data_IF_648434248314
#
_entry.id   IF_648434248314
#
_cell.length_a   1.000
_cell.length_b   1.000
_cell.length_c   1.000
_cell.angle_alpha   90.00
_cell.angle_beta   90.00
_cell.angle_gamma   90.00
#
_symmetry.space_group_name_H-M   'P 1'
#
loop_
_entity.id
_entity.type
_entity.pdbx_description
1 polymer ?
#
# COMPACT_ATOMS: atom_id res chain seq x y z
N UNK A 1 -10.71 -0.05 -12.22
CA UNK A 1 -9.21 0.21 -12.80
C UNK A 1 -7.98 -0.10 -11.79
N UNK A 2 -7.17 -0.88 -12.55
CA UNK A 2 -5.87 -1.23 -12.29
C UNK A 2 -4.59 0.25 -12.38
N UNK A 3 -3.88 0.11 -11.26
CA UNK A 3 -2.63 1.25 -11.88
C UNK A 3 -1.59 0.74 -11.30
N UNK A 4 -0.89 0.43 -12.19
CA UNK A 4 0.82 -0.49 -11.59
C UNK A 4 1.86 0.39 -11.89
N UNK A 5 2.44 0.69 -10.70
CA UNK A 5 3.43 1.31 -11.10
C UNK A 5 4.86 0.70 -10.75
N UNK A 6 5.29 -0.54 -11.79
CA UNK A 6 6.30 -1.37 -11.69
C UNK A 6 7.75 -0.99 -11.33
N UNK A 7 8.42 -0.17 -10.95
CA UNK A 7 9.50 0.97 -10.78
C UNK A 7 9.33 0.44 -9.60
N UNK A 8 8.29 1.13 -8.72
CA UNK A 8 8.29 1.02 -6.97
C UNK A 8 7.60 -0.28 -6.23
N UNK A 9 6.78 -1.56 -7.41
CA UNK A 9 5.94 -2.32 -7.00
C UNK A 9 5.41 -2.31 -6.73
N UNK A 10 4.49 -1.18 -6.50
CA UNK A 10 3.31 -0.60 -6.38
C UNK A 10 2.24 -1.38 -7.38
N UNK A 11 0.71 -1.63 -6.83
CA UNK A 11 -0.54 -1.72 -7.35
C UNK A 11 -1.35 -1.11 -7.11
N UNK A 12 -2.76 -0.82 -7.89
CA UNK A 12 -3.65 -0.24 -6.64
C UNK A 12 -4.89 -0.77 -7.37
N UNK A 13 -6.02 -1.31 -6.63
CA UNK A 13 -7.16 -1.59 -7.29
C UNK A 13 -8.09 -0.80 -6.93
N UNK A 14 -8.43 0.42 -7.55
CA UNK A 14 -9.31 1.26 -7.29
C UNK A 14 -11.09 0.74 -7.21
N UNK A 15 -11.51 -0.61 -7.44
CA UNK A 15 -12.63 -0.89 -7.47
C UNK A 15 -12.83 -1.47 -5.83
N UNK A 16 -11.56 -1.93 -5.26
CA UNK A 16 -11.65 -2.78 -4.10
C UNK A 16 -11.12 -1.82 -2.79
N UNK A 17 -10.72 -0.57 -3.93
CA UNK A 17 -9.91 0.40 -2.58
C UNK A 17 -8.74 -0.35 -1.83
N UNK A 18 -8.04 -0.79 -2.98
CA UNK A 18 -7.25 -2.03 -1.93
C UNK A 18 -5.35 -1.94 -2.82
N UNK A 19 -4.43 -1.16 -2.06
CA UNK A 19 -3.03 -1.03 -2.17
C UNK A 19 -2.06 -2.29 -1.57
N UNK A 20 -1.44 -2.69 -3.00
CA UNK A 20 -0.08 -3.84 -2.60
C UNK A 20 0.93 -3.67 -3.31
N UNK A 21 2.05 -3.85 -2.09
CA UNK A 21 3.40 -4.05 -2.73
C UNK A 21 4.03 -5.19 -2.68
N UNK A 22 4.75 -5.53 -3.98
CA UNK A 22 5.67 -6.60 -3.98
C UNK A 22 6.15 -7.74 -3.06
N UNK A 23 6.35 -6.91 -1.81
CA UNK A 23 7.32 -7.36 -0.55
C UNK A 23 6.45 -8.14 0.53
N UNK A 24 4.57 -8.00 -0.45
CA UNK A 24 3.90 -8.89 0.68
C UNK A 24 2.82 -7.52 1.41
N UNK A 25 3.38 -6.31 1.61
CA UNK A 25 1.90 -5.58 1.92
C UNK A 25 1.30 -5.36 1.67
N UNK A 26 -0.26 -5.70 2.09
CA UNK A 26 -1.40 -5.55 1.29
C UNK A 26 -2.35 -4.64 2.66
N UNK A 27 -3.07 -3.48 2.17
CA UNK A 27 -3.36 -2.70 2.84
C UNK A 27 -4.85 -2.17 1.73
N UNK A 28 -6.18 -1.46 2.92
CA UNK A 28 -7.63 -0.90 2.68
C UNK A 28 -7.00 0.91 2.50
N UNK A 29 -7.33 1.59 1.14
CA UNK A 29 -7.23 3.06 1.52
C UNK A 29 -8.30 3.87 1.02
N UNK A 30 -8.63 4.78 1.86
CA UNK A 30 -9.61 5.66 1.89
C UNK A 30 -9.00 7.44 1.10
N UNK A 31 -9.40 7.54 -0.25
CA UNK A 31 -8.75 9.20 -1.27
C UNK A 31 -7.31 8.48 -0.87
N UNK A 32 -6.92 8.87 0.01
CA UNK A 32 -5.18 8.90 -0.20
C UNK A 32 -4.52 8.21 1.18
N UNK A 33 -5.85 8.34 1.77
CA UNK A 33 -5.11 7.62 3.37
C UNK A 33 -5.00 6.07 3.79
N UNK A 34 -4.24 5.55 4.40
CA UNK A 34 -4.54 3.51 4.73
C UNK A 34 -5.37 3.86 6.02
N UNK A 35 -6.08 2.95 5.76
CA UNK A 35 -7.52 2.79 6.44
C UNK A 35 -7.58 1.47 6.91
N UNK A 36 -6.68 0.44 7.09
CA UNK A 36 -6.66 -1.19 7.30
C UNK A 36 -5.39 -1.26 6.80
N UNK A 37 -4.35 -2.58 7.40
CA UNK A 37 -3.59 -3.51 6.88
C UNK A 37 -4.38 -4.78 6.80
N UNK A 38 -4.36 -4.98 5.76
CA UNK A 38 -4.52 -6.64 6.00
C UNK A 38 -3.43 -7.85 5.76
N UNK A 39 -2.43 -7.39 5.53
CA UNK A 39 -1.36 -8.40 5.58
C UNK A 39 0.02 -7.38 5.58
N UNK A 40 0.42 -8.01 6.23
CA UNK A 40 2.08 -7.54 6.67
C UNK A 40 2.98 -8.79 6.60
N UNK A 41 4.49 -8.98 6.35
CA UNK A 41 5.39 -9.78 6.30
C UNK A 41 5.71 -10.59 8.22
N UNK A 42 5.88 -11.69 8.34
CA UNK A 42 5.74 -11.76 9.68
C UNK A 42 7.16 -11.40 10.61
N UNK A 43 8.14 -11.04 10.28
CA UNK A 43 9.36 -10.29 10.06
C UNK A 43 9.27 -9.08 10.59
N UNK A 44 8.30 -8.10 9.77
CA UNK A 44 8.60 -6.90 9.98
C UNK A 44 8.39 -6.05 11.40
N UNK A 45 8.53 -5.21 11.85
CA UNK A 45 8.86 -4.56 12.71
C UNK A 45 7.90 -3.30 12.75
N UNK A 46 7.10 -2.96 14.23
CA UNK A 46 6.28 -1.74 13.78
C UNK A 46 6.94 -0.20 13.15
N UNK A 47 8.42 -0.36 13.30
CA UNK A 47 8.84 1.04 12.23
C UNK A 47 8.57 0.15 10.80
N UNK A 48 9.09 -0.47 10.44
CA UNK A 48 8.67 -1.22 8.86
C UNK A 48 7.68 -1.01 8.77
N UNK A 49 6.44 -1.21 9.09
CA UNK A 49 4.57 -1.16 9.21
C UNK A 49 4.70 0.43 9.03
N UNK A 50 5.31 1.18 9.48
CA UNK A 50 5.19 3.24 9.63
C UNK A 50 5.82 3.42 8.26
N UNK A 51 6.90 2.98 8.11
CA UNK A 51 7.52 3.57 6.65
C UNK A 51 6.80 2.84 5.64
N UNK A 52 5.98 1.32 5.56
CA UNK A 52 5.36 1.17 4.75
C UNK A 52 3.79 1.67 4.59
N UNK A 53 3.51 2.06 5.54
CA UNK A 53 2.37 3.38 5.18
C UNK A 53 2.43 4.33 4.81
N UNK A 54 3.48 4.94 5.59
CA UNK A 54 3.81 6.34 5.08
C UNK A 54 4.33 6.74 3.32
N UNK A 55 4.81 5.24 2.74
CA UNK A 55 5.00 5.31 1.21
C UNK A 55 3.97 5.25 0.47
N UNK A 56 2.62 3.95 1.07
CA UNK A 56 1.50 3.67 0.64
C UNK A 56 1.16 5.21 0.39
N UNK A 57 0.58 5.96 1.55
CA UNK A 57 -0.22 6.87 1.47
C UNK A 57 0.68 8.35 0.25
N UNK A 58 1.78 8.64 -0.03
CA UNK A 58 2.80 9.26 -0.79
C UNK A 58 2.03 8.76 -1.85
N UNK A 59 2.69 7.54 -2.36
CA UNK A 59 1.86 6.56 -3.69
C UNK A 59 0.61 7.39 -3.71
N UNK A 60 -0.01 7.36 -3.20
CA UNK A 60 -1.66 7.43 -3.18
C UNK A 60 -2.07 8.81 -3.83
N UNK A 61 -1.51 9.61 -3.38
CA UNK A 61 -1.39 11.17 -3.44
C UNK A 61 -0.74 11.47 -4.75
N UNK A 62 -0.20 10.70 -5.44
CA UNK A 62 0.68 11.17 -6.64
C UNK A 62 -0.55 10.62 -7.92
N UNK A 63 -1.50 10.03 -7.62
CA UNK A 63 -2.25 9.30 -8.71
C UNK A 63 -3.13 9.86 -8.88
#
# INVERSE_FOLDING_TARGET
MFTFNEDEGWQVNADQQLITHQNGFKAEYKGNCIYGIKHFPIEATIHDIRNMVSKAEEFLSRL
#
